data_IF_871174360704
#
_entry.id   IF_871174360704
#
_cell.length_a   1.000
_cell.length_b   1.000
_cell.length_c   1.000
_cell.angle_alpha   90.00
_cell.angle_beta   90.00
_cell.angle_gamma   90.00
#
_symmetry.space_group_name_H-M   'P 1'
#
loop_
_entity.id
_entity.type
_entity.pdbx_description
1 polymer ?
#
# COMPACT_ATOMS: atom_id res chain seq x y z
N UNK A 1 -87.31 30.69 152.09
CA UNK A 1 -87.58 30.01 151.22
C UNK A 1 -86.94 28.85 151.46
N UNK A 2 -86.55 27.79 151.93
CA UNK A 2 -86.11 26.27 151.90
C UNK A 2 -86.23 26.10 151.17
N UNK A 3 -85.40 25.14 150.02
CA UNK A 3 -85.26 24.27 148.88
C UNK A 3 -85.32 22.73 149.32
N UNK A 4 -86.50 21.87 148.51
CA UNK A 4 -87.19 20.67 149.15
C UNK A 4 -85.17 19.97 148.82
N UNK A 5 -85.58 19.26 149.72
CA UNK A 5 -84.23 18.08 148.93
C UNK A 5 -84.31 17.49 147.77
N UNK A 6 -85.26 16.85 147.26
CA UNK A 6 -86.01 16.70 145.85
C UNK A 6 -85.10 17.66 144.71
N UNK A 7 -85.40 19.17 144.80
CA UNK A 7 -85.03 19.92 144.14
C UNK A 7 -83.28 20.20 144.02
N UNK A 8 -82.55 19.96 145.48
CA UNK A 8 -81.08 19.86 145.49
C UNK A 8 -80.69 18.58 144.76
N UNK A 9 -81.46 17.08 145.02
CA UNK A 9 -81.46 16.57 144.39
C UNK A 9 -81.08 15.84 142.73
N UNK A 10 -81.87 16.71 141.95
CA UNK A 10 -82.28 16.81 141.02
C UNK A 10 -81.10 17.75 140.41
N UNK A 11 -80.83 18.96 140.75
CA UNK A 11 -80.51 20.12 140.54
C UNK A 11 -78.75 19.34 140.01
N UNK A 12 -78.13 18.39 141.33
CA UNK A 12 -77.12 17.82 141.36
C UNK A 12 -77.10 16.90 140.33
N UNK A 13 -78.04 16.17 139.93
CA UNK A 13 -78.05 14.97 139.07
C UNK A 13 -77.75 16.25 137.51
N UNK A 14 -78.57 16.97 137.27
CA UNK A 14 -78.44 17.53 136.21
C UNK A 14 -76.79 18.34 135.79
N UNK A 15 -76.80 18.62 137.27
CA UNK A 15 -75.23 18.93 137.23
C UNK A 15 -74.13 18.15 136.49
N UNK A 16 -74.06 17.13 137.23
CA UNK A 16 -73.57 16.23 137.09
C UNK A 16 -73.73 15.32 135.46
N UNK A 17 -74.93 15.67 134.83
CA UNK A 17 -74.98 15.57 134.00
C UNK A 17 -74.10 16.07 132.81
N UNK A 18 -74.85 17.65 132.91
CA UNK A 18 -74.12 18.68 132.80
C UNK A 18 -72.19 18.56 132.26
N UNK A 19 -71.95 18.40 133.58
CA UNK A 19 -70.22 18.22 133.50
C UNK A 19 -70.00 17.30 132.72
N UNK A 20 -70.79 15.94 132.86
CA UNK A 20 -70.28 14.76 131.98
C UNK A 20 -70.31 14.92 130.83
N UNK A 21 -71.37 15.56 130.15
CA UNK A 21 -71.77 16.18 128.41
C UNK A 21 -70.53 17.03 128.31
N UNK A 22 -70.09 18.05 129.19
CA UNK A 22 -69.45 19.03 129.05
C UNK A 22 -68.22 18.12 128.76
N UNK A 23 -67.34 17.18 129.55
CA UNK A 23 -66.25 16.61 129.37
C UNK A 23 -66.09 15.66 128.42
N UNK A 24 -67.31 14.96 128.15
CA UNK A 24 -66.98 14.35 127.23
C UNK A 24 -67.00 15.08 125.67
N UNK A 25 -68.37 16.10 125.59
CA UNK A 25 -68.04 16.92 124.49
C UNK A 25 -66.89 17.94 124.71
N UNK A 26 -66.04 18.29 125.48
CA UNK A 26 -64.61 18.96 125.05
C UNK A 26 -63.80 17.81 125.20
N UNK A 27 -63.67 16.84 125.31
CA UNK A 27 -62.46 15.55 125.50
C UNK A 27 -62.84 14.83 123.63
N UNK A 28 -63.80 15.24 123.21
CA UNK A 28 -64.33 15.37 121.73
C UNK A 28 -64.11 16.02 120.74
N UNK A 29 -64.39 17.13 121.21
CA UNK A 29 -64.05 18.54 120.45
C UNK A 29 -62.48 18.74 120.19
N UNK A 30 -61.88 18.57 121.40
CA UNK A 30 -60.34 18.87 121.58
C UNK A 30 -59.79 17.56 120.85
N UNK A 31 -60.34 16.52 120.86
CA UNK A 31 -59.56 15.59 119.92
C UNK A 31 -59.69 15.61 118.37
N UNK A 32 -61.06 15.90 118.23
CA UNK A 32 -61.52 15.97 116.97
C UNK A 32 -60.47 16.98 116.39
N UNK A 33 -60.42 18.23 117.05
CA UNK A 33 -59.54 19.43 116.29
C UNK A 33 -58.40 19.51 116.47
N UNK A 34 -57.50 18.61 117.54
CA UNK A 34 -56.00 18.12 117.28
C UNK A 34 -56.19 17.37 116.14
N UNK A 35 -56.87 16.18 115.59
CA UNK A 35 -56.70 15.56 114.86
C UNK A 35 -56.63 16.48 113.46
N UNK A 36 -57.49 17.30 113.53
CA UNK A 36 -57.90 17.31 111.96
C UNK A 36 -57.12 18.68 112.07
N UNK A 37 -56.23 19.51 112.71
CA UNK A 37 -54.55 20.33 112.73
C UNK A 37 -53.82 19.04 112.22
N UNK A 38 -53.39 18.45 113.17
CA UNK A 38 -52.21 17.32 112.57
C UNK A 38 -52.67 16.71 111.52
N UNK A 39 -53.67 16.57 111.06
CA UNK A 39 -54.07 16.02 109.57
C UNK A 39 -53.78 17.02 108.50
N UNK A 40 -53.90 18.14 108.77
CA UNK A 40 -53.65 19.35 108.13
C UNK A 40 -52.35 19.67 107.75
N UNK A 41 -51.62 19.94 109.05
CA UNK A 41 -50.27 19.79 108.94
C UNK A 41 -49.25 18.61 108.03
N UNK A 42 -49.55 17.76 108.16
CA UNK A 42 -49.13 16.38 107.29
C UNK A 42 -49.50 16.28 106.11
N UNK A 43 -50.69 16.96 105.95
CA UNK A 43 -50.94 16.91 104.45
C UNK A 43 -50.05 18.13 103.66
N UNK A 44 -49.96 19.33 104.21
CA UNK A 44 -48.91 20.49 104.22
C UNK A 44 -47.49 20.03 103.74
N UNK A 45 -47.39 19.46 105.26
CA UNK A 45 -45.78 19.01 104.86
C UNK A 45 -45.34 18.17 103.73
N UNK A 46 -46.33 17.45 103.10
CA UNK A 46 -46.12 16.29 102.41
C UNK A 46 -46.60 16.65 100.87
N UNK A 47 -47.28 17.56 100.96
CA UNK A 47 -47.59 18.48 99.84
C UNK A 47 -45.94 19.09 99.38
N UNK A 48 -45.31 19.94 100.86
CA UNK A 48 -43.92 20.51 100.63
C UNK A 48 -43.09 19.76 100.10
N UNK A 49 -42.69 18.69 100.60
CA UNK A 49 -42.02 17.74 100.54
C UNK A 49 -42.06 16.70 98.96
N UNK A 50 -43.38 16.90 98.64
CA UNK A 50 -43.28 16.44 97.08
C UNK A 50 -43.07 16.99 96.24
N UNK A 51 -43.64 18.86 96.18
CA UNK A 51 -43.46 20.30 95.30
C UNK A 51 -41.79 20.09 95.76
N UNK A 52 -40.89 19.87 96.83
CA UNK A 52 -39.65 20.06 96.91
C UNK A 52 -38.47 18.85 95.66
N UNK A 53 -39.34 17.94 96.49
CA UNK A 53 -38.99 16.36 95.22
C UNK A 53 -38.75 16.54 93.82
N UNK A 54 -40.12 16.64 93.37
CA UNK A 54 -40.37 16.99 91.99
C UNK A 54 -39.70 18.40 91.42
N UNK A 55 -39.04 19.56 92.53
CA UNK A 55 -37.92 20.61 91.34
C UNK A 55 -36.60 19.57 91.63
N UNK A 56 -36.65 19.13 92.65
CA UNK A 56 -34.66 18.05 92.33
C UNK A 56 -34.97 17.38 90.98
N UNK A 57 -35.74 16.21 91.07
CA UNK A 57 -36.10 15.36 90.37
C UNK A 57 -36.08 15.99 88.65
N UNK A 58 -36.66 17.40 88.58
CA UNK A 58 -36.62 18.12 87.30
C UNK A 58 -35.34 18.53 87.07
N UNK A 59 -34.27 19.30 87.60
CA UNK A 59 -33.01 19.22 87.67
C UNK A 59 -32.10 18.67 87.31
N UNK A 60 -32.36 17.44 87.96
CA UNK A 60 -31.95 16.00 87.73
C UNK A 60 -31.66 15.96 86.05
N UNK A 61 -32.85 15.92 85.68
CA UNK A 61 -33.43 15.27 84.40
C UNK A 61 -33.23 16.59 83.61
N UNK A 62 -32.68 17.49 83.54
CA UNK A 62 -32.53 18.37 82.88
C UNK A 62 -30.71 18.59 82.88
N UNK A 63 -30.17 18.26 83.56
CA UNK A 63 -28.69 18.29 83.61
C UNK A 63 -28.11 16.80 83.03
N UNK A 64 -28.97 16.01 83.38
CA UNK A 64 -29.02 14.43 82.34
C UNK A 64 -29.42 14.63 81.09
N UNK A 65 -30.15 15.46 80.92
CA UNK A 65 -30.23 15.94 78.85
C UNK A 65 -29.33 16.49 78.45
N UNK A 66 -28.47 17.46 79.41
CA UNK A 66 -27.54 18.88 78.85
C UNK A 66 -26.72 17.41 78.36
N UNK A 67 -25.96 16.90 79.34
CA UNK A 67 -25.14 15.85 79.21
C UNK A 67 -24.73 14.72 78.34
N UNK A 68 -25.96 14.11 78.02
CA UNK A 68 -26.39 13.67 77.24
C UNK A 68 -26.42 13.98 75.61
N UNK A 69 -26.78 15.34 75.36
CA UNK A 69 -27.14 15.69 74.20
C UNK A 69 -24.93 16.58 73.90
N UNK A 70 -24.66 17.07 74.85
CA UNK A 70 -23.41 17.12 75.26
C UNK A 70 -22.34 15.47 74.64
N UNK A 71 -22.73 14.13 74.94
CA UNK A 71 -22.12 13.17 74.34
C UNK A 71 -22.35 12.86 73.13
N UNK A 72 -23.33 12.72 72.62
CA UNK A 72 -24.30 12.81 71.25
C UNK A 72 -23.21 13.66 70.28
N UNK A 73 -22.73 15.26 70.83
CA UNK A 73 -22.73 15.74 69.60
C UNK A 73 -21.21 15.49 69.74
N UNK A 74 -20.28 15.27 70.91
CA UNK A 74 -18.72 14.89 70.66
C UNK A 74 -18.79 13.44 70.27
N UNK A 75 -19.75 12.53 70.24
CA UNK A 75 -19.63 11.18 69.24
C UNK A 75 -19.61 11.38 67.91
N UNK A 76 -20.74 12.68 67.72
CA UNK A 76 -20.93 12.75 66.05
C UNK A 76 -19.81 13.35 65.47
N UNK A 77 -19.04 14.41 66.04
CA UNK A 77 -18.15 14.97 66.34
C UNK A 77 -16.48 14.40 65.85
N UNK A 78 -16.44 13.57 66.64
CA UNK A 78 -15.38 12.64 67.09
C UNK A 78 -15.50 11.49 65.32
N UNK A 79 -16.59 10.64 65.07
CA UNK A 79 -17.07 10.39 64.30
C UNK A 79 -17.00 11.10 63.18
N UNK A 80 -17.45 11.88 63.03
CA UNK A 80 -17.05 12.49 61.50
C UNK A 80 -15.64 13.00 61.11
N UNK A 81 -14.58 13.32 62.00
CA UNK A 81 -13.62 13.23 61.82
C UNK A 81 -12.67 12.18 61.34
N UNK A 82 -13.40 11.31 62.37
CA UNK A 82 -12.62 9.42 61.71
C UNK A 82 -12.73 8.91 60.34
N UNK A 83 -13.93 9.54 59.58
CA UNK A 83 -14.47 9.31 58.57
C UNK A 83 -13.89 10.18 57.65
N UNK A 84 -13.88 11.40 57.69
CA UNK A 84 -13.06 12.41 56.63
C UNK A 84 -11.30 12.06 56.63
N UNK A 85 -10.90 11.28 57.94
CA UNK A 85 -9.45 11.08 57.77
C UNK A 85 -9.61 9.49 57.17
N UNK A 86 -10.66 8.79 57.01
CA UNK A 86 -11.00 7.33 56.90
C UNK A 86 -10.97 7.89 54.61
N UNK A 87 -11.40 8.40 54.61
CA UNK A 87 -11.85 8.66 53.30
C UNK A 87 -10.53 9.19 52.13
N UNK A 88 -9.84 10.26 53.19
CA UNK A 88 -8.50 10.77 52.38
C UNK A 88 -7.74 9.79 52.40
N UNK A 89 -7.38 9.38 53.57
CA UNK A 89 -6.55 7.49 53.42
C UNK A 89 -6.66 7.13 52.30
N UNK A 90 -8.01 6.41 51.89
CA UNK A 90 -8.25 5.71 50.70
C UNK A 90 -8.24 6.29 49.95
N UNK A 91 -8.41 7.66 49.60
CA UNK A 91 -7.80 8.72 48.32
C UNK A 91 -6.98 8.22 47.97
N UNK A 92 -5.91 8.36 48.68
CA UNK A 92 -4.35 8.68 48.27
C UNK A 92 -3.76 7.21 48.41
N UNK A 93 -4.27 5.98 48.66
CA UNK A 93 -4.15 5.15 47.95
C UNK A 93 -4.50 4.85 46.87
N UNK A 94 -5.48 5.10 46.36
CA UNK A 94 -6.31 5.16 45.17
C UNK A 94 -5.67 5.90 44.42
N UNK A 95 -4.97 6.90 44.72
CA UNK A 95 -3.84 7.83 43.55
C UNK A 95 -2.72 7.27 43.10
N UNK A 96 -2.08 6.97 44.36
CA UNK A 96 -0.82 5.72 43.91
C UNK A 96 -1.03 4.77 43.39
N UNK A 97 -1.65 3.98 43.73
CA UNK A 97 -2.11 2.71 42.52
C UNK A 97 -2.40 3.28 41.31
N UNK A 98 -2.86 3.95 41.31
CA UNK A 98 -3.37 4.78 39.39
C UNK A 98 -2.04 5.29 38.86
N UNK A 99 -1.52 6.34 39.66
CA UNK A 99 -0.12 6.54 39.09
C UNK A 99 0.89 5.23 38.87
N UNK A 100 1.03 3.95 39.56
CA UNK A 100 1.79 2.88 39.64
C UNK A 100 0.88 2.20 38.56
N UNK A 101 0.10 2.36 38.53
CA UNK A 101 -0.53 1.25 37.32
C UNK A 101 -0.42 2.33 35.56
N UNK A 102 -0.93 3.44 36.08
CA UNK A 102 0.30 4.32 34.44
C UNK A 102 1.55 4.42 33.86
N UNK A 103 2.53 4.34 35.10
CA UNK A 103 3.74 3.94 34.95
C UNK A 103 3.94 2.39 34.06
N UNK A 104 3.42 1.63 34.58
CA UNK A 104 3.66 0.21 34.28
C UNK A 104 2.85 0.37 32.71
N UNK A 105 1.76 0.90 32.43
CA UNK A 105 1.46 0.90 30.91
C UNK A 105 2.45 1.27 29.96
N UNK A 106 2.53 1.96 30.20
CA UNK A 106 3.71 3.48 30.19
C UNK A 106 5.03 2.77 29.53
N UNK A 107 5.43 2.12 30.47
CA UNK A 107 6.89 1.37 29.85
C UNK A 107 6.36 0.18 29.22
N UNK A 108 5.43 -0.56 29.25
CA UNK A 108 4.77 -1.48 28.67
C UNK A 108 4.64 -1.30 27.26
N UNK A 109 4.52 0.01 27.00
CA UNK A 109 4.04 0.68 25.72
C UNK A 109 5.31 0.99 25.27
N UNK A 110 6.39 1.94 25.52
CA UNK A 110 7.47 2.23 25.21
C UNK A 110 8.38 1.00 24.46
N UNK A 111 9.01 0.01 25.50
CA UNK A 111 9.11 -1.13 25.24
C UNK A 111 8.61 -1.69 24.25
N UNK A 112 7.84 -2.06 23.90
CA UNK A 112 6.47 -2.81 23.02
C UNK A 112 6.75 -2.07 21.35
N UNK A 113 6.45 -0.70 21.97
CA UNK A 113 6.98 0.24 20.34
C UNK A 113 8.57 0.29 20.05
N UNK A 114 9.52 -0.04 21.01
CA UNK A 114 11.12 -0.49 20.89
C UNK A 114 11.25 -1.54 19.94
N UNK A 115 10.62 -2.43 20.72
CA UNK A 115 10.75 -3.89 20.15
C UNK A 115 10.09 -3.99 18.81
N UNK A 116 9.32 -3.08 18.29
CA UNK A 116 8.62 -3.47 17.04
C UNK A 116 9.36 -2.87 15.99
N UNK A 117 9.65 -1.81 16.35
CA UNK A 117 10.90 -0.75 15.39
C UNK A 117 12.04 -1.03 15.05
N UNK A 118 12.58 -1.78 16.00
CA UNK A 118 14.08 -2.57 15.65
C UNK A 118 13.64 -4.24 14.81
N UNK A 119 12.56 -5.34 14.68
CA UNK A 119 12.34 -5.96 14.16
C UNK A 119 11.87 -5.72 13.00
N UNK A 120 11.12 -4.21 12.71
CA UNK A 120 10.65 -3.64 11.53
C UNK A 120 12.13 -3.32 10.61
N UNK A 121 12.91 -2.56 11.44
CA UNK A 121 14.19 -2.03 10.56
C UNK A 121 15.03 -3.04 9.84
N UNK A 122 14.84 -4.06 10.91
CA UNK A 122 15.77 -5.32 10.66
C UNK A 122 15.01 -6.33 9.89
N UNK A 123 14.07 -6.66 9.59
CA UNK A 123 13.15 -7.24 8.90
C UNK A 123 13.42 -6.35 7.08
N UNK A 124 13.73 -4.73 6.88
CA UNK A 124 13.63 -3.99 6.11
C UNK A 124 15.28 -4.00 5.48
N UNK A 125 15.87 -3.97 6.46
CA UNK A 125 17.57 -4.22 5.96
C UNK A 125 17.56 -5.83 5.42
N UNK A 126 17.53 -6.78 5.72
CA UNK A 126 17.12 -8.35 5.04
C UNK A 126 16.64 -8.47 3.99
N UNK A 127 15.19 -7.62 3.62
CA UNK A 127 14.85 -7.67 2.51
C UNK A 127 15.25 -6.66 1.50
N UNK A 128 16.03 -5.38 1.58
CA UNK A 128 16.86 -4.42 1.00
C UNK A 128 18.12 -5.57 0.30
N UNK A 129 18.76 -6.33 1.20
CA UNK A 129 19.69 -7.62 1.01
C UNK A 129 20.02 -8.03 -0.23
N UNK A 130 18.63 -9.13 0.42
CA UNK A 130 17.91 -10.09 -0.54
C UNK A 130 17.43 -9.50 -1.65
N UNK A 131 17.08 -8.37 -2.10
CA UNK A 131 16.68 -7.79 -3.42
C UNK A 131 18.04 -7.31 -3.96
N UNK A 132 19.25 -6.51 -3.82
CA UNK A 132 20.27 -6.38 -4.23
C UNK A 132 20.82 -7.93 -4.33
N UNK A 133 20.80 -8.42 -3.97
CA UNK A 133 21.30 -10.09 -4.44
C UNK A 133 21.21 -10.41 -5.65
N UNK A 134 19.41 -10.68 -5.02
CA UNK A 134 18.88 -11.40 -6.50
C UNK A 134 18.94 -10.21 -8.00
N UNK A 135 19.16 -8.38 -7.63
CA UNK A 135 19.84 -7.85 -8.39
C UNK A 135 20.70 -8.41 -9.62
N UNK A 136 21.59 -8.44 -8.36
CA UNK A 136 22.94 -9.02 -9.02
C UNK A 136 23.06 -10.23 -9.51
N UNK A 137 22.67 -11.30 -9.17
CA UNK A 137 22.56 -12.27 -9.66
C UNK A 137 21.42 -12.49 -11.39
N UNK A 138 20.41 -11.51 -11.63
CA UNK A 138 19.85 -11.44 -12.90
C UNK A 138 20.21 -10.69 -13.52
N UNK A 139 21.31 -9.70 -13.46
CA UNK A 139 21.84 -8.90 -13.89
C UNK A 139 23.40 -9.61 -14.92
N UNK A 140 23.63 -10.68 -13.63
CA UNK A 140 24.92 -11.82 -13.89
C UNK A 140 24.14 -12.69 -15.08
N UNK A 141 22.80 -12.77 -15.31
CA UNK A 141 22.41 -13.80 -16.00
C UNK A 141 22.10 -13.29 -17.56
N UNK A 142 21.70 -11.87 -17.87
CA UNK A 142 21.53 -10.83 -18.44
C UNK A 142 22.92 -10.41 -19.46
N UNK A 143 23.94 -10.22 -19.07
CA UNK A 143 25.28 -10.58 -19.40
C UNK A 143 25.55 -11.57 -20.09
N UNK A 144 25.33 -13.01 -19.09
CA UNK A 144 25.35 -14.26 -19.54
C UNK A 144 25.34 -14.27 -21.60
N UNK A 145 23.42 -14.19 -21.16
CA UNK A 145 22.95 -14.50 -22.09
C UNK A 145 22.94 -13.52 -23.29
N UNK A 146 23.64 -12.10 -23.22
CA UNK A 146 24.02 -11.29 -24.26
C UNK A 146 25.26 -11.52 -25.18
N UNK A 147 25.88 -12.58 -24.25
CA UNK A 147 27.15 -12.98 -24.71
C UNK A 147 26.66 -14.44 -25.65
N UNK A 148 25.95 -14.99 -25.43
CA UNK A 148 25.56 -16.54 -25.64
C UNK A 148 25.29 -15.51 -27.21
N UNK A 149 24.09 -15.04 -27.08
CA UNK A 149 23.58 -14.30 -28.25
C UNK A 149 24.70 -13.17 -29.06
N UNK A 150 25.44 -12.88 -28.70
CA UNK A 150 26.95 -12.24 -29.57
C UNK A 150 27.74 -13.29 -30.30
N UNK A 151 27.89 -14.64 -29.44
CA UNK A 151 28.32 -15.76 -29.98
C UNK A 151 27.84 -16.54 -31.12
N UNK A 152 26.30 -16.62 -31.16
CA UNK A 152 26.01 -17.09 -31.65
C UNK A 152 25.45 -16.14 -33.16
N UNK A 153 25.31 -14.98 -33.25
CA UNK A 153 25.07 -14.10 -34.48
C UNK A 153 26.38 -13.82 -34.80
N UNK A 154 28.10 -14.00 -34.29
CA UNK A 154 29.03 -13.76 -34.32
C UNK A 154 29.39 -15.30 -35.68
N UNK A 155 29.05 -16.48 -35.06
CA UNK A 155 28.94 -17.35 -35.82
C UNK A 155 28.03 -18.37 -36.86
N UNK A 156 26.83 -17.35 -36.95
CA UNK A 156 26.00 -17.54 -37.77
C UNK A 156 26.28 -16.48 -39.07
N UNK A 157 26.64 -15.12 -38.47
CA UNK A 157 27.05 -14.17 -39.92
C UNK A 157 28.68 -14.91 -40.71
N UNK A 158 29.62 -15.42 -39.94
CA UNK A 158 30.68 -16.03 -40.23
C UNK A 158 30.99 -16.99 -40.87
N UNK A 159 29.66 -17.83 -40.81
CA UNK A 159 29.09 -19.35 -41.93
C UNK A 159 28.60 -18.89 -42.93
N UNK A 160 27.97 -17.79 -42.71
CA UNK A 160 26.79 -17.34 -43.71
C UNK A 160 27.87 -16.67 -44.86
N UNK A 161 28.13 -16.77 -45.77
CA UNK A 161 29.24 -15.96 -46.19
C UNK A 161 28.52 -14.14 -46.39
N UNK A 162 27.55 -13.63 -46.86
CA UNK A 162 27.25 -12.52 -46.93
C UNK A 162 25.78 -12.47 -46.37
N UNK A 163 25.49 -10.95 -46.11
CA UNK A 163 24.35 -10.49 -46.00
C UNK A 163 23.89 -9.59 -46.88
N UNK A 164 22.65 -9.58 -47.21
CA UNK A 164 21.77 -8.77 -48.54
C UNK A 164 21.24 -7.47 -47.88
N UNK A 165 21.26 -6.64 -48.54
CA UNK A 165 20.13 -5.41 -48.41
C UNK A 165 20.04 -4.89 -49.79
N UNK A 166 18.36 -5.33 -49.98
CA UNK A 166 17.53 -4.98 -50.84
C UNK A 166 17.06 -3.52 -50.79
N UNK A 167 16.90 -2.51 -51.36
CA UNK A 167 16.49 -1.30 -51.03
C UNK A 167 14.20 -1.91 -51.31
N UNK A 168 14.17 -0.63 -50.16
CA UNK A 168 12.87 -0.65 -49.89
C UNK A 168 12.10 0.53 -50.29
N UNK A 169 10.92 1.02 -49.86
CA UNK A 169 10.46 1.90 -50.06
C UNK A 169 9.69 2.84 -48.92
N UNK A 170 9.96 3.68 -48.62
CA UNK A 170 9.24 4.51 -47.37
C UNK A 170 8.90 6.12 -47.79
N UNK A 171 7.60 6.35 -47.72
CA UNK A 171 6.68 7.35 -48.13
C UNK A 171 7.58 7.86 -49.48
N UNK A 172 7.59 7.04 -50.74
CA UNK A 172 7.82 7.42 -51.89
C UNK A 172 9.32 7.48 -52.12
N UNK A 173 10.04 7.12 -51.26
CA UNK A 173 11.34 7.59 -51.11
C UNK A 173 11.90 6.21 -50.95
N UNK A 174 12.87 5.58 -52.01
CA UNK A 174 13.66 4.64 -51.57
C UNK A 174 14.79 4.44 -50.99
N UNK A 175 14.44 3.78 -49.97
CA UNK A 175 15.79 3.40 -48.98
C UNK A 175 16.60 2.17 -49.24
N UNK A 176 17.75 2.21 -48.74
CA UNK A 176 18.09 0.65 -48.08
C UNK A 176 18.43 0.39 -46.79
N UNK A 177 17.95 -1.20 -46.76
CA UNK A 177 17.98 -1.73 -45.63
C UNK A 177 19.11 -0.80 -45.07
N UNK A 178 19.25 -0.46 -42.84
CA UNK A 178 19.83 -0.17 -42.24
C UNK A 178 21.26 -0.72 -42.51
N UNK A 179 22.74 -0.64 -43.04
CA UNK A 179 23.72 -1.00 -42.81
C UNK A 179 24.15 -2.35 -41.91
N UNK A 180 24.45 -3.58 -41.69
CA UNK A 180 24.88 -4.10 -40.62
C UNK A 180 25.30 -3.80 -39.57
N UNK A 181 26.78 -2.77 -39.93
CA UNK A 181 27.11 -2.08 -38.70
C UNK A 181 25.86 -1.33 -37.82
N UNK A 182 25.32 -0.71 -38.22
CA UNK A 182 23.92 -0.08 -37.38
C UNK A 182 23.03 -0.86 -36.66
N UNK A 183 23.21 -1.86 -36.77
CA UNK A 183 21.81 -2.96 -36.37
C UNK A 183 22.99 -4.20 -35.58
N UNK A 184 23.72 -4.55 -35.94
CA UNK A 184 24.92 -5.45 -35.51
C UNK A 184 26.04 -5.11 -35.40
N UNK A 185 26.87 -4.53 -33.87
CA UNK A 185 28.52 -4.33 -33.63
C UNK A 185 28.89 -5.33 -32.65
N UNK A 186 29.93 -6.12 -32.83
CA UNK A 186 30.60 -6.56 -32.30
C UNK A 186 32.03 -6.56 -32.00
N UNK A 187 32.78 -6.48 -30.77
CA UNK A 187 34.20 -6.18 -30.52
C UNK A 187 34.80 -7.55 -31.40
N UNK A 188 36.09 -6.55 -31.81
CA UNK A 188 36.87 -7.64 -32.88
C UNK A 188 36.61 -7.57 -33.83
N UNK A 189 35.53 -7.03 -34.47
CA UNK A 189 34.59 -7.55 -35.97
C UNK A 189 34.13 -6.36 -36.79
N UNK A 190 34.18 -6.48 -37.90
CA UNK A 190 33.97 -5.26 -38.71
C UNK A 190 32.97 -5.72 -39.88
N UNK A 191 31.80 -5.05 -40.49
CA UNK A 191 31.35 -5.46 -41.42
C UNK A 191 32.18 -4.97 -42.58
N UNK A 192 32.21 -5.44 -43.80
CA UNK A 192 32.91 -4.57 -44.96
C UNK A 192 31.88 -5.69 -46.10
N UNK A 193 31.80 -3.94 -47.10
CA UNK A 193 30.96 -4.35 -48.11
C UNK A 193 31.62 -5.03 -49.12
N UNK A 194 31.44 -5.71 -49.73
CA UNK A 194 32.48 -6.26 -50.90
C UNK A 194 31.64 -5.81 -52.64
N UNK A 195 31.83 -5.02 -52.98
CA UNK A 195 31.88 -4.54 -54.09
C UNK A 195 32.06 -5.69 -55.44
N UNK A 196 30.64 -6.17 -55.77
CA UNK A 196 30.78 -7.36 -57.21
C UNK A 196 30.77 -6.75 -57.85
N UNK A 197 30.55 -5.45 -58.62
CA UNK A 197 30.53 -5.10 -59.75
C UNK A 197 29.48 -5.54 -60.80
N UNK A 198 28.57 -5.73 -60.42
CA UNK A 198 27.19 -5.89 -61.14
C UNK A 198 27.52 -7.59 -61.81
N UNK A 199 28.02 -7.98 -61.14
CA UNK A 199 28.66 -9.86 -61.41
C UNK A 199 27.20 -10.56 -60.98
N UNK A 200 26.68 -11.68 -61.13
CA UNK A 200 25.84 -12.76 -60.96
C UNK A 200 26.24 -13.74 -60.37
N UNK A 201 25.85 -14.29 -59.59
CA UNK A 201 26.52 -15.56 -59.08
C UNK A 201 25.76 -16.64 -59.27
N UNK A 202 26.68 -17.62 -59.76
CA UNK A 202 26.28 -19.33 -60.10
C UNK A 202 27.01 -20.39 -59.13
N UNK A 203 26.11 -21.22 -59.13
CA UNK A 203 26.75 -22.53 -58.24
C UNK A 203 27.94 -23.05 -59.21
N UNK A 204 28.94 -24.15 -58.53
CA UNK A 204 30.01 -24.64 -59.39
C UNK A 204 29.20 -26.05 -60.05
N UNK A 205 30.59 -26.09 -60.72
CA UNK A 205 29.61 -27.59 -61.71
C UNK A 205 29.77 -27.06 -62.95
N UNK A 206 29.24 -27.64 -63.94
CA UNK A 206 29.11 -28.27 -65.40
C UNK A 206 29.79 -27.48 -66.29
N UNK A 207 29.63 -26.15 -66.76
CA UNK A 207 30.26 -24.92 -67.72
C UNK A 207 30.78 -24.29 -66.81
N UNK A 208 30.39 -23.90 -65.67
CA UNK A 208 31.14 -22.70 -64.60
C UNK A 208 32.26 -23.19 -64.44
N UNK A 209 33.55 -21.59 -64.31
CA UNK A 209 34.74 -21.94 -63.99
C UNK A 209 35.01 -22.64 -62.81
N UNK A 210 36.30 -23.25 -62.45
CA UNK A 210 36.37 -24.30 -61.19
C UNK A 210 36.56 -22.68 -60.31
N UNK A 211 36.19 -23.18 -59.00
CA UNK A 211 35.98 -22.32 -58.18
C UNK A 211 37.09 -21.49 -57.24
N UNK A 212 37.02 -20.14 -57.25
CA UNK A 212 38.34 -19.53 -56.82
C UNK A 212 38.97 -18.88 -57.89
N UNK A 213 38.84 -19.80 -59.21
CA UNK A 213 39.96 -18.80 -60.47
C UNK A 213 39.58 -17.95 -61.43
N UNK A 214 38.51 -17.39 -60.75
CA UNK A 214 38.14 -15.66 -61.23
C UNK A 214 36.64 -15.93 -61.63
N UNK A 215 36.67 -14.85 -62.97
CA UNK A 215 34.99 -14.84 -63.16
C UNK A 215 35.03 -15.23 -64.82
N UNK A 216 33.80 -15.53 -65.60
CA UNK A 216 33.19 -15.57 -66.44
C UNK A 216 32.52 -14.63 -67.34
N UNK A 217 33.58 -14.43 -68.39
CA UNK A 217 33.27 -13.33 -68.97
C UNK A 217 31.22 -13.32 -70.27
N UNK A 218 31.26 -12.45 -70.03
CA UNK A 218 29.86 -12.04 -70.62
C UNK A 218 29.41 -12.84 -72.04
N UNK A 219 29.14 -13.74 -72.64
CA UNK A 219 29.13 -14.57 -73.34
C UNK A 219 27.28 -14.75 -73.91
N UNK A 220 27.04 -14.73 -75.15
CA UNK A 220 25.77 -15.34 -75.89
C UNK A 220 26.10 -16.63 -75.96
N UNK A 221 25.14 -17.60 -75.86
CA UNK A 221 25.31 -19.18 -77.16
C UNK A 221 26.01 -18.65 -78.66
N UNK A 222 27.01 -19.56 -79.19
CA UNK A 222 27.00 -19.81 -80.73
C UNK A 222 25.68 -19.32 -81.14
N UNK A 223 25.32 -18.32 -82.02
CA UNK A 223 24.31 -18.47 -83.13
C UNK A 223 24.50 -19.05 -84.29
N UNK A 224 24.49 -19.59 -85.23
CA UNK A 224 25.07 -20.28 -86.40
C UNK A 224 23.81 -20.24 -87.67
N UNK A 225 23.85 -20.06 -88.56
CA UNK A 225 22.92 -20.13 -89.77
C UNK A 225 23.13 -19.94 -91.04
N UNK A 226 22.75 -20.22 -91.99
CA UNK A 226 22.38 -19.49 -93.26
C UNK A 226 21.61 -19.03 -94.05
N UNK A 227 22.20 -17.97 -94.89
CA UNK A 227 21.24 -17.23 -95.81
C UNK A 227 21.87 -17.61 -97.14
N UNK A 228 20.96 -17.82 -98.36
CA UNK A 228 21.33 -17.60 -99.70
C UNK A 228 20.68 -16.35 -100.43
N UNK A 229 21.98 -16.01 -101.20
CA UNK A 229 21.42 -14.41 -101.56
C UNK A 229 21.99 -14.64 -102.95
N UNK A 230 21.14 -14.50 -103.84
CA UNK A 230 20.95 -13.85 -105.88
C UNK A 230 21.02 -12.57 -105.88
N UNK A 231 21.88 -11.90 -106.27
CA UNK A 231 21.96 -10.01 -106.18
C UNK A 231 21.51 -10.43 -107.77
N UNK A 232 20.14 -10.33 -108.34
CA UNK A 232 20.14 -9.58 -108.79
C UNK A 232 18.19 -9.26 -109.02
N UNK A 233 18.29 -7.66 -108.41
CA UNK A 233 16.94 -6.58 -108.09
C UNK A 233 16.35 -7.16 -106.92
N UNK A 234 16.73 -7.33 -105.81
CA UNK A 234 15.70 -7.91 -104.46
C UNK A 234 15.04 -6.75 -104.29
N UNK A 235 13.58 -6.74 -103.87
CA UNK A 235 12.69 -6.19 -103.35
C UNK A 235 12.30 -7.29 -101.87
N UNK A 236 12.86 -6.91 -100.50
CA UNK A 236 12.23 -7.82 -99.97
C UNK A 236 13.31 -8.23 -98.49
N UNK A 237 14.27 -7.11 -97.69
CA UNK A 237 14.43 -7.93 -96.65
C UNK A 237 13.77 -6.98 -95.52
N UNK A 238 13.75 -7.75 -94.33
CA UNK A 238 12.75 -7.06 -92.76
C UNK A 238 13.34 -7.88 -91.63
N UNK A 239 13.38 -7.10 -90.41
CA UNK A 239 13.31 -7.79 -89.29
C UNK A 239 14.96 -7.10 -88.86
N UNK A 240 16.06 -7.89 -88.30
CA UNK A 240 16.89 -7.94 -88.10
C UNK A 240 18.09 -7.57 -89.08
N UNK A 241 17.40 -7.66 -90.49
CA UNK A 241 18.63 -7.38 -91.30
C UNK A 241 17.92 -6.26 -92.64
N UNK A 242 19.09 -5.92 -92.99
CA UNK A 242 18.41 -4.28 -94.05
C UNK A 242 19.83 -4.16 -94.95
N UNK A 243 19.16 -3.26 -95.86
CA UNK A 243 20.45 -2.82 -96.94
C UNK A 243 21.26 -1.56 -96.64
N UNK A 244 22.33 -1.88 -96.55
CA UNK A 244 23.04 -0.56 -96.79
C UNK A 244 23.56 0.12 -98.16
N UNK A 245 23.23 0.73 -98.54
CA UNK A 245 23.89 1.32 -99.62
C UNK A 245 24.78 1.97 -99.81
N UNK A 246 25.94 1.00 -100.83
CA UNK A 246 27.09 1.38 -101.11
C UNK A 246 27.30 2.37 -102.12
N UNK A 247 27.20 3.35 -102.49
CA UNK A 247 27.41 3.97 -103.65
C UNK A 247 28.60 3.43 -104.56
N UNK A 248 27.59 2.57 -105.16
CA UNK A 248 28.15 1.31 -106.51
C UNK A 248 29.17 1.85 -107.70
N UNK A 249 30.66 1.57 -107.22
CA UNK A 249 31.19 1.49 -108.58
C UNK A 249 30.05 0.72 -109.51
N UNK A 250 30.67 0.71 -110.79
CA UNK A 250 29.93 0.22 -111.84
C UNK A 250 30.35 -1.26 -112.21
N UNK A 251 30.04 -2.28 -110.78
CA UNK A 251 30.54 -3.57 -111.19
C UNK A 251 29.69 -3.90 -112.39
N UNK A 252 30.66 -4.16 -114.01
CA UNK A 252 30.74 -4.66 -115.23
C UNK A 252 29.10 -5.40 -115.67
N UNK A 253 28.45 -4.67 -116.26
CA UNK A 253 27.53 -5.49 -116.85
C UNK A 253 28.32 -6.92 -117.78
N UNK A 254 27.54 -7.95 -117.75
CA UNK A 254 28.03 -9.17 -118.59
C UNK A 254 25.89 -9.86 -118.27
N UNK A 255 25.62 -9.86 -119.82
CA UNK A 255 24.22 -10.53 -120.22
C UNK A 255 23.10 -10.02 -119.66
N UNK A 256 23.08 -8.71 -119.30
CA UNK A 256 21.40 -8.06 -118.87
C UNK A 256 21.34 -8.10 -117.40
N UNK A 257 21.98 -8.58 -116.69
CA UNK A 257 22.13 -8.87 -115.29
C UNK A 257 22.77 -7.46 -114.68
N UNK A 258 22.16 -6.24 -114.24
CA UNK A 258 22.77 -5.61 -113.40
C UNK A 258 23.01 -5.62 -111.77
N UNK A 259 24.41 -6.44 -111.49
CA UNK A 259 24.74 -6.73 -110.52
C UNK A 259 25.50 -5.41 -109.46
N UNK A 260 24.03 -5.03 -108.73
CA UNK A 260 24.61 -3.79 -107.85
C UNK A 260 25.02 -4.45 -106.69
N UNK A 261 26.08 -4.31 -106.17
CA UNK A 261 26.74 -4.51 -104.81
C UNK A 261 26.29 -4.42 -103.21
N UNK A 262 24.90 -4.79 -102.83
CA UNK A 262 24.60 -4.42 -101.73
C UNK A 262 25.22 -5.46 -100.34
N UNK A 263 25.77 -3.84 -99.48
CA UNK A 263 25.80 -5.00 -98.19
C UNK A 263 24.40 -4.95 -97.60
N UNK A 264 24.50 -5.90 -96.66
CA UNK A 264 23.70 -6.85 -95.87
C UNK A 264 23.76 -5.73 -94.67
N UNK A 265 23.07 -5.32 -93.77
CA UNK A 265 23.68 -4.78 -92.77
C UNK A 265 22.59 -6.26 -91.45
N UNK A 266 23.34 -6.04 -90.18
CA UNK A 266 22.88 -6.71 -89.27
C UNK A 266 22.46 -5.87 -88.25
N UNK A 267 21.12 -5.78 -87.44
CA UNK A 267 20.92 -4.51 -86.63
C UNK A 267 19.76 -5.70 -85.29
N UNK A 268 20.09 -6.25 -84.74
CA UNK A 268 19.82 -7.35 -83.83
C UNK A 268 18.86 -6.11 -82.92
N UNK A 269 18.54 -5.15 -82.84
CA UNK A 269 17.96 -3.81 -82.39
C UNK A 269 16.45 -3.78 -82.80
N UNK A 270 16.10 -4.39 -83.74
CA UNK A 270 15.05 -3.72 -84.69
C UNK A 270 14.06 -5.24 -83.93
N UNK A 271 14.45 -6.15 -83.55
CA UNK A 271 13.69 -8.07 -83.44
C UNK A 271 13.58 -7.87 -81.79
N UNK A 272 14.62 -7.59 -81.18
CA UNK A 272 14.74 -7.68 -79.59
C UNK A 272 15.59 -6.47 -79.02
N UNK A 273 15.13 -5.96 -77.62
CA UNK A 273 15.98 -4.90 -76.72
C UNK A 273 17.26 -5.14 -76.74
N UNK A 274 17.95 -4.30 -77.31
CA UNK A 274 20.01 -4.47 -77.36
C UNK A 274 20.09 -3.50 -75.96
N UNK A 275 21.30 -3.87 -75.62
CA UNK A 275 22.33 -2.91 -74.48
C UNK A 275 23.81 -3.30 -75.17
N UNK A 276 24.49 -2.14 -74.39
CA UNK A 276 26.27 -2.33 -74.16
C UNK A 276 26.40 -3.59 -73.71
N UNK A 277 25.69 -4.20 -72.36
CA UNK A 277 25.59 -5.29 -71.85
C UNK A 277 24.80 -6.36 -72.16
N UNK A 278 25.19 -7.97 -72.30
CA UNK A 278 24.05 -8.49 -72.49
C UNK A 278 23.44 -9.08 -70.96
N UNK A 279 22.71 -9.03 -70.59
CA UNK A 279 21.87 -8.82 -69.19
C UNK A 279 20.47 -9.68 -69.01
N UNK A 280 20.35 -10.65 -67.74
CA UNK A 280 18.64 -10.87 -67.99
C UNK A 280 18.26 -9.51 -66.89
N UNK A 281 17.26 -9.77 -66.55
CA UNK A 281 16.40 -8.23 -66.04
C UNK A 281 17.19 -8.71 -64.31
N UNK A 282 17.05 -7.97 -63.45
CA UNK A 282 17.85 -8.22 -62.47
C UNK A 282 18.00 -6.89 -61.42
N UNK A 283 17.78 -6.76 -59.84
CA UNK A 283 17.89 -5.76 -58.96
C UNK A 283 19.50 -5.36 -58.50
N UNK A 284 19.33 -4.14 -58.24
CA UNK A 284 20.74 -4.13 -57.31
C UNK A 284 20.66 -4.10 -56.15
N UNK A 285 21.79 -5.29 -55.44
CA UNK A 285 21.72 -5.11 -54.24
C UNK A 285 23.22 -5.30 -53.70
N UNK A 286 23.41 -4.99 -52.50
CA UNK A 286 24.74 -4.84 -51.80
C UNK A 286 24.53 -5.55 -50.68
N UNK A 287 25.86 -6.34 -50.77
CA UNK A 287 26.66 -7.15 -50.68
C UNK A 287 27.54 -6.94 -49.07
N UNK A 288 27.10 -7.33 -47.88
CA UNK A 288 28.30 -7.17 -46.56
C UNK A 288 29.01 -8.45 -46.03
N UNK A 289 29.74 -8.78 -45.41
CA UNK A 289 30.60 -10.02 -44.69
C UNK A 289 31.09 -9.34 -43.19
N UNK A 290 30.61 -10.23 -42.66
CA UNK A 290 31.44 -9.78 -41.34
C UNK A 290 32.79 -10.54 -41.44
N UNK A 291 33.98 -9.53 -41.38
CA UNK A 291 35.04 -10.16 -41.13
C UNK A 291 35.70 -9.62 -39.29
N UNK A 292 36.62 -10.37 -39.24
CA UNK A 292 37.49 -10.24 -37.83
C UNK A 292 38.55 -9.37 -38.11
N UNK A 293 38.87 -8.31 -37.31
CA UNK A 293 39.54 -7.69 -37.60
C UNK A 293 41.51 -7.80 -37.48
#
# INVERSE_FOLDING_TARGET
MAYTNDQLGKALEDLTIAYNNFKQGFSEAVKLALTNTVIAEIKQDAKDFIASELVTQKANLELAIKQAKQAINNYVASSKVNIESFCEEKKQELEILLETATASLNEIFVNGSASIDSKVESAGVEIDNKVAEAGEVINGKIDEIKNIVKEYFIKYFMSHRWVQGAPYEENGVQKFLPKPSDVFSFDGYRWKEIPRYGRIERGTGGLALPFGTGEQGDAIRNITGYFGMQACRLSGIDGAFSYESVTAGNDGNSNGYDFIARRVAFDASKVVPTAEENRMVNDTVRHWILEKL
#
